data_IF_711996685223
#
_entry.id   IF_711996685223
#
_cell.length_a   1.000
_cell.length_b   1.000
_cell.length_c   1.000
_cell.angle_alpha   90.00
_cell.angle_beta   90.00
_cell.angle_gamma   90.00
#
_symmetry.space_group_name_H-M   'P 1'
#
loop_
_entity.id
_entity.type
_entity.pdbx_description
1 polymer ?
#
# COMPACT_ATOMS: atom_id res chain seq x y z
N UNK A 1 4.09 10.59 48.78
CA UNK A 1 4.35 9.15 47.53
C UNK A 1 3.70 9.50 46.46
N UNK A 2 3.38 10.69 45.68
CA UNK A 2 2.38 10.94 44.94
C UNK A 2 2.39 11.92 43.67
N UNK A 3 2.98 12.51 43.47
CA UNK A 3 3.58 13.60 42.32
C UNK A 3 4.75 13.15 41.67
N UNK A 4 5.18 12.23 41.45
CA UNK A 4 6.20 11.44 40.53
C UNK A 4 5.57 10.18 39.89
N UNK A 5 4.20 9.78 40.05
CA UNK A 5 3.52 8.85 39.75
C UNK A 5 2.78 9.00 38.89
N UNK A 6 1.43 9.78 39.44
CA UNK A 6 0.70 10.45 38.60
C UNK A 6 1.27 11.33 37.00
N UNK A 7 2.56 12.16 36.83
CA UNK A 7 3.02 12.97 35.80
C UNK A 7 3.65 11.28 35.05
N UNK A 8 3.99 10.35 35.49
CA UNK A 8 4.41 8.78 35.11
C UNK A 8 3.37 8.59 33.94
N UNK A 9 2.24 8.56 34.91
CA UNK A 9 1.09 8.16 34.29
C UNK A 9 0.26 8.75 33.20
N UNK A 10 0.54 9.87 33.28
CA UNK A 10 0.10 11.10 32.55
C UNK A 10 0.91 10.96 31.32
N UNK A 11 2.14 10.59 31.38
CA UNK A 11 3.07 11.10 30.24
C UNK A 11 3.29 9.40 29.30
N UNK A 12 2.82 8.08 30.37
CA UNK A 12 2.46 7.31 29.54
C UNK A 12 1.43 6.83 28.47
N UNK A 13 0.20 7.00 29.25
CA UNK A 13 -0.98 7.52 28.60
C UNK A 13 -0.93 7.95 27.42
N UNK A 14 -0.12 9.50 27.05
CA UNK A 14 0.04 10.59 26.02
C UNK A 14 0.81 9.44 25.00
N UNK A 15 1.91 8.46 25.54
CA UNK A 15 2.80 8.00 24.29
C UNK A 15 1.92 7.19 23.63
N UNK A 16 1.33 6.52 24.79
CA UNK A 16 0.21 5.22 24.01
C UNK A 16 -0.74 5.96 23.05
N UNK A 17 -1.61 7.03 23.56
CA UNK A 17 -2.51 7.56 22.36
C UNK A 17 -1.96 8.59 20.79
N UNK A 18 -0.79 8.88 21.56
CA UNK A 18 0.48 9.02 20.13
C UNK A 18 0.55 8.09 19.42
N UNK A 19 1.41 6.99 20.24
CA UNK A 19 1.40 5.55 19.13
C UNK A 19 0.54 5.25 18.22
N UNK A 20 -0.40 4.76 19.00
CA UNK A 20 -1.81 4.38 18.68
C UNK A 20 -2.06 5.44 17.26
N UNK A 21 -2.18 6.95 17.62
CA UNK A 21 -2.63 7.43 17.04
C UNK A 21 -2.09 7.71 15.15
N UNK A 22 -0.56 6.99 15.37
CA UNK A 22 0.42 7.50 14.66
C UNK A 22 0.37 6.05 14.15
N UNK A 23 0.14 4.99 14.41
CA UNK A 23 -0.37 3.76 13.69
C UNK A 23 -1.66 3.56 13.03
N UNK A 24 -2.63 4.09 13.30
CA UNK A 24 -3.60 4.73 12.43
C UNK A 24 -3.33 5.77 11.61
N UNK A 25 -2.65 6.54 11.52
CA UNK A 25 -2.29 7.10 10.49
C UNK A 25 -1.87 6.74 9.41
N UNK A 26 -0.63 5.61 9.70
CA UNK A 26 0.14 5.39 9.09
C UNK A 26 -0.73 3.99 8.23
N UNK A 27 -2.15 3.61 8.75
CA UNK A 27 -2.65 2.80 8.15
C UNK A 27 -3.79 3.23 7.15
N UNK A 28 -4.19 4.77 7.97
CA UNK A 28 -5.26 5.45 7.08
C UNK A 28 -4.91 6.24 5.64
N UNK A 29 -3.44 6.66 5.67
CA UNK A 29 -2.66 7.62 4.62
C UNK A 29 -2.08 6.26 3.76
N UNK A 30 -3.05 5.83 2.76
CA UNK A 30 -2.36 4.49 1.87
C UNK A 30 -1.75 5.23 0.84
N UNK A 31 -1.65 7.14 1.12
CA UNK A 31 -0.81 7.68 0.29
C UNK A 31 0.74 7.52 -0.07
N UNK A 32 1.67 7.15 1.95
CA UNK A 32 2.37 6.72 1.92
C UNK A 32 3.56 5.48 1.74
N UNK A 33 1.96 4.69 1.41
CA UNK A 33 2.09 3.16 1.38
C UNK A 33 3.25 2.45 -0.14
N UNK A 34 3.96 1.95 0.09
CA UNK A 34 4.60 1.28 -0.77
C UNK A 34 3.65 0.32 -2.08
N UNK A 35 3.91 1.35 -3.40
CA UNK A 35 3.16 0.41 -4.67
C UNK A 35 3.85 -0.28 -4.98
N UNK A 36 3.69 -1.34 -5.82
CA UNK A 36 4.42 -1.75 -6.88
C UNK A 36 3.74 -2.08 -8.40
N UNK A 37 4.28 -2.36 -9.45
CA UNK A 37 4.04 -2.38 -10.17
C UNK A 37 4.64 -3.95 -10.86
N UNK A 38 3.73 -5.20 -11.58
CA UNK A 38 4.24 -6.24 -11.91
C UNK A 38 3.32 -6.39 -13.43
N UNK A 39 4.61 -6.32 -14.22
CA UNK A 39 4.06 -6.54 -16.02
C UNK A 39 3.97 -8.46 -16.31
N UNK A 40 2.76 -8.32 -15.92
CA UNK A 40 2.20 -10.14 -16.12
C UNK A 40 1.92 -10.66 -18.00
N UNK A 41 2.23 -11.17 -18.00
CA UNK A 41 1.82 -12.14 -19.23
C UNK A 41 0.69 -13.06 -19.17
N UNK A 42 -0.69 -13.28 -19.72
CA UNK A 42 -1.64 -14.42 -19.35
C UNK A 42 -1.42 -15.44 -20.27
N UNK A 43 -1.35 -16.53 -19.59
CA UNK A 43 -1.11 -17.58 -20.66
C UNK A 43 -1.98 -18.37 -21.53
N UNK A 44 -3.56 -17.77 -21.09
CA UNK A 44 -4.40 -17.91 -22.36
C UNK A 44 -4.33 -17.39 -23.42
N UNK A 45 -4.23 -15.68 -23.44
CA UNK A 45 -4.53 -14.92 -24.70
C UNK A 45 -3.09 -14.57 -24.91
N UNK A 46 -2.07 -14.81 -23.87
CA UNK A 46 -0.74 -14.29 -24.18
C UNK A 46 -0.72 -12.76 -24.48
N UNK A 47 -1.44 -12.00 -24.08
CA UNK A 47 -1.39 -10.41 -23.40
C UNK A 47 -0.74 -10.29 -22.36
N UNK A 48 -0.11 -9.16 -22.61
CA UNK A 48 0.96 -8.48 -21.98
C UNK A 48 0.22 -6.87 -20.56
N UNK A 49 -0.20 -7.41 -19.48
CA UNK A 49 -1.02 -6.06 -18.78
C UNK A 49 -0.12 -5.78 -17.81
N UNK A 50 -0.53 -4.64 -16.87
CA UNK A 50 0.54 -3.99 -15.68
C UNK A 50 -0.40 -4.14 -14.62
N UNK A 51 -0.04 -5.09 -13.50
CA UNK A 51 -0.95 -5.00 -12.56
C UNK A 51 -0.21 -4.31 -11.02
N UNK A 52 -1.23 -3.17 -10.87
CA UNK A 52 -0.75 -2.51 -9.42
C UNK A 52 -1.15 -3.34 -8.04
N UNK A 53 -0.03 -3.40 -7.33
CA UNK A 53 -0.17 -3.68 -6.03
C UNK A 53 0.08 -3.64 -4.74
N UNK A 54 0.04 -3.80 -3.56
CA UNK A 54 0.49 -3.19 -2.44
C UNK A 54 0.59 -4.24 -1.42
N UNK A 55 2.02 -4.66 -1.47
CA UNK A 55 2.63 -6.09 -0.08
C UNK A 55 1.92 -5.38 0.94
N UNK A 56 1.23 -6.48 2.09
CA UNK A 56 0.60 -6.65 2.71
C UNK A 56 -0.54 -6.06 2.77
N UNK A 57 -1.19 -5.64 1.67
CA UNK A 57 -2.73 -4.71 1.86
C UNK A 57 -3.59 -5.93 1.81
N UNK A 58 -3.33 -6.69 1.56
CA UNK A 58 -4.32 -8.07 1.99
C UNK A 58 -3.83 -9.68 2.99
N UNK A 59 -5.01 -9.70 3.82
CA UNK A 59 -4.01 -11.63 4.48
C UNK A 59 -3.40 -11.93 3.17
N UNK A 60 -4.70 -12.19 2.36
CA UNK A 60 -4.08 -13.34 1.31
C UNK A 60 -2.28 -13.11 0.62
N UNK A 61 -2.10 -11.66 0.73
CA UNK A 61 -0.70 -11.10 0.46
C UNK A 61 0.44 -11.58 1.60
N UNK A 62 -0.09 -11.87 2.66
CA UNK A 62 1.18 -12.53 3.48
C UNK A 62 1.10 -14.27 3.53
N UNK A 63 -0.01 -15.07 3.07
CA UNK A 63 0.02 -16.32 3.01
C UNK A 63 0.43 -16.94 1.09
N UNK A 64 0.19 -15.82 0.43
CA UNK A 64 0.69 -16.52 -0.86
C UNK A 64 1.37 -15.51 -1.61
N UNK A 65 2.57 -14.98 -1.00
CA UNK A 65 3.43 -13.62 -0.84
C UNK A 65 3.52 -13.78 -2.53
N UNK A 66 3.90 -14.69 -3.25
CA UNK A 66 4.27 -14.73 -4.93
C UNK A 66 3.23 -14.30 -5.84
N UNK A 67 2.04 -15.46 -5.55
CA UNK A 67 1.32 -15.92 -6.58
C UNK A 67 0.01 -15.16 -6.21
N UNK A 68 -0.72 -14.59 -6.97
CA UNK A 68 -2.45 -14.29 -7.18
C UNK A 68 -2.79 -14.90 -7.87
N UNK A 69 -4.69 -15.21 -7.77
CA UNK A 69 -5.20 -15.80 -8.63
C UNK A 69 -6.00 -14.35 -9.18
N UNK A 70 -5.80 -13.91 -10.99
CA UNK A 70 -6.18 -12.66 -11.27
C UNK A 70 -7.23 -12.89 -12.44
N UNK A 71 -8.07 -12.22 -13.04
CA UNK A 71 -8.70 -12.18 -13.64
C UNK A 71 -8.51 -11.57 -15.29
N UNK A 72 -7.63 -11.93 -16.02
CA UNK A 72 -7.01 -11.26 -17.20
C UNK A 72 -7.89 -10.21 -17.86
N UNK A 73 -7.65 -9.18 -17.65
CA UNK A 73 -8.74 -7.84 -18.48
C UNK A 73 -9.17 -8.16 -19.86
N UNK A 74 -8.38 -9.01 -20.85
CA UNK A 74 -8.37 -9.36 -22.42
C UNK A 74 -9.16 -10.24 -22.21
N UNK A 75 -9.00 -11.31 -21.63
CA UNK A 75 -9.76 -12.73 -22.06
C UNK A 75 -10.33 -13.16 -21.13
N UNK A 76 -10.65 -12.75 -20.18
CA UNK A 76 -11.70 -12.61 -19.02
C UNK A 76 -11.56 -14.23 -18.19
N UNK A 77 -10.35 -14.72 -18.39
CA UNK A 77 -9.90 -16.03 -18.20
C UNK A 77 -9.33 -15.76 -16.71
N UNK A 78 -9.75 -17.08 -15.48
CA UNK A 78 -8.54 -16.68 -14.14
C UNK A 78 -7.27 -17.86 -14.49
N UNK A 79 -6.07 -16.90 -14.19
CA UNK A 79 -5.28 -17.67 -13.94
C UNK A 79 -4.15 -17.06 -12.96
N UNK A 80 -3.38 -18.33 -12.49
CA UNK A 80 -2.60 -17.72 -11.08
C UNK A 80 -1.55 -17.25 -11.85
N UNK A 81 -0.86 -16.38 -11.01
CA UNK A 81 0.50 -14.97 -12.11
C UNK A 81 1.17 -15.13 -10.72
N UNK A 82 2.40 -14.62 -11.05
CA UNK A 82 3.31 -14.93 -10.27
C UNK A 82 3.92 -13.54 -10.71
N UNK A 83 3.76 -12.64 -9.21
CA UNK A 83 3.69 -11.48 -9.47
C UNK A 83 4.97 -10.63 -8.60
N UNK A 84 5.82 -11.50 -8.05
CA UNK A 84 6.92 -11.41 -7.32
C UNK A 84 8.09 -11.38 -8.49
N UNK A 85 7.91 -12.35 -9.32
CA UNK A 85 9.07 -12.63 -9.97
C UNK A 85 8.64 -11.93 -11.81
N UNK A 86 7.42 -11.11 -11.75
CA UNK A 86 7.51 -10.35 -12.60
C UNK A 86 7.23 -8.76 -12.71
N UNK A 87 7.96 -8.93 -11.30
CA UNK A 87 7.69 -7.12 -11.06
C UNK A 87 8.86 -6.23 -11.83
N UNK A 88 8.23 -5.30 -12.31
CA UNK A 88 9.01 -4.30 -12.87
C UNK A 88 9.76 -3.51 -11.72
N UNK A 89 11.02 -3.50 -12.45
CA UNK A 89 12.14 -3.09 -11.63
C UNK A 89 11.92 -1.24 -11.74
N UNK A 90 11.54 -0.56 -10.63
CA UNK A 90 10.98 0.31 -9.71
C UNK A 90 10.76 1.53 -11.18
N UNK A 91 8.89 1.61 -11.55
CA UNK A 91 8.54 3.39 -11.50
C UNK A 91 9.66 4.25 -10.84
N UNK A 92 10.22 4.58 -11.88
CA UNK A 92 10.89 6.67 -11.15
C UNK A 92 9.43 7.13 -10.41
N UNK A 93 9.86 7.12 -9.17
CA UNK A 93 9.09 8.09 -8.28
C UNK A 93 8.48 9.24 -9.10
N UNK A 94 7.18 9.01 -9.77
CA UNK A 94 6.28 9.83 -10.53
C UNK A 94 5.84 11.27 -9.38
N UNK A 95 6.78 12.15 -9.42
CA UNK A 95 7.20 13.49 -8.97
C UNK A 95 5.19 14.17 -9.20
N UNK A 96 4.32 13.72 -8.16
CA UNK A 96 3.43 14.33 -8.02
C UNK A 96 2.93 15.66 -8.49
N UNK A 97 2.39 16.08 -9.81
CA UNK A 97 2.32 17.10 -10.41
C UNK A 97 2.35 18.39 -9.17
N UNK A 98 3.07 19.05 -8.32
CA UNK A 98 2.97 20.39 -7.48
C UNK A 98 1.63 21.75 -8.51
N UNK A 99 0.57 21.99 -8.04
CA UNK A 99 0.10 22.55 -8.88
C UNK A 99 -1.49 21.97 -9.25
N UNK A 100 -2.20 22.10 -7.68
CA UNK A 100 -3.77 22.79 -7.51
C UNK A 100 -3.65 23.81 -7.31
N UNK A 101 -3.22 24.64 -8.07
CA UNK A 101 -3.45 26.37 -7.97
C UNK A 101 -4.89 26.13 -7.49
N UNK A 102 -5.39 26.56 -6.28
CA UNK A 102 -6.80 26.90 -6.04
C UNK A 102 -6.52 28.64 -6.21
N UNK A 103 -7.34 28.88 -7.66
CA UNK A 103 -8.31 30.23 -8.15
C UNK A 103 -9.23 30.33 -6.54
N UNK A 104 -8.67 31.28 -5.88
CA UNK A 104 -9.32 31.87 -5.00
C UNK A 104 -9.82 32.87 -5.75
N UNK A 105 -11.26 33.08 -6.11
CA UNK A 105 -11.98 34.39 -6.86
C UNK A 105 -12.48 35.26 -5.53
N UNK A 106 -11.95 36.42 -6.04
CA UNK A 106 -11.73 37.73 -5.73
C UNK A 106 -13.30 38.01 -5.69
#
# INVERSE_FOLDING_TARGET
MTLKSMNLDFITVLFLITAIGFVILMVLLPRFGPHYISRLTCPSCRKTFNFHWIPGATITSLIRRNYRVLKCPYCHTRSTFDIMATRARAPKTTKVLKGAKIKAKA
#
